data_IF_820428505441
#
_entry.id   IF_820428505441
#
_cell.length_a   1.000
_cell.length_b   1.000
_cell.length_c   1.000
_cell.angle_alpha   90.00
_cell.angle_beta   90.00
_cell.angle_gamma   90.00
#
_symmetry.space_group_name_H-M   'P 1'
#
loop_
_entity.id
_entity.type
_entity.pdbx_description
1 polymer ?
#
# COMPACT_ATOMS: atom_id res chain seq x y z
N UNK A 1 -25.83 9.17 4.16
CA UNK A 1 -26.74 7.96 3.60
C UNK A 1 -27.15 7.01 4.90
N UNK A 2 -28.82 6.98 4.48
CA UNK A 2 -29.61 5.97 5.38
C UNK A 2 -29.74 4.61 4.68
N UNK A 3 -29.42 3.46 4.58
CA UNK A 3 -29.83 2.15 3.79
C UNK A 3 -30.30 1.15 4.75
N UNK A 4 -30.97 0.84 4.42
CA UNK A 4 -30.97 -0.35 5.36
C UNK A 4 -31.48 -2.08 4.76
N UNK A 5 -30.69 -2.94 5.10
CA UNK A 5 -29.76 -4.16 4.11
C UNK A 5 -30.62 -5.29 4.97
N UNK A 6 -30.82 -6.52 4.38
CA UNK A 6 -30.99 -7.55 5.10
C UNK A 6 -29.82 -8.14 5.48
N UNK A 7 -29.67 -8.77 6.84
CA UNK A 7 -28.25 -9.74 7.37
C UNK A 7 -29.53 -10.70 8.42
N UNK A 8 -28.65 -11.79 7.79
CA UNK A 8 -28.89 -12.91 9.00
C UNK A 8 -28.71 -12.41 10.46
N UNK A 9 -29.86 -12.87 11.23
CA UNK A 9 -30.16 -12.68 12.79
C UNK A 9 -29.03 -12.84 13.85
N UNK A 10 -28.29 -14.40 13.44
CA UNK A 10 -27.59 -14.64 14.46
C UNK A 10 -26.05 -14.01 14.05
N UNK A 11 -25.70 -13.15 12.73
CA UNK A 11 -24.74 -12.25 12.31
C UNK A 11 -25.12 -10.95 12.67
N UNK A 12 -26.17 -10.78 13.21
CA UNK A 12 -26.18 -9.07 13.71
C UNK A 12 -26.34 -9.15 15.17
N UNK A 13 -26.39 -10.02 16.04
CA UNK A 13 -26.33 -10.40 17.16
C UNK A 13 -24.56 -10.51 17.58
N UNK A 14 -23.94 -11.52 16.73
CA UNK A 14 -22.61 -11.27 16.90
C UNK A 14 -21.91 -9.73 16.65
N UNK A 15 -22.04 -9.19 15.41
CA UNK A 15 -21.23 -7.85 15.20
C UNK A 15 -21.91 -6.71 16.33
N UNK A 16 -23.41 -7.05 16.79
CA UNK A 16 -23.42 -6.01 17.88
C UNK A 16 -22.83 -6.16 18.75
N UNK A 17 -22.26 -7.36 19.96
CA UNK A 17 -21.58 -7.87 20.76
C UNK A 17 -20.05 -7.36 20.43
N UNK A 18 -19.74 -7.57 19.38
CA UNK A 18 -18.05 -6.66 18.61
C UNK A 18 -18.15 -5.50 19.14
N UNK A 19 -19.71 -5.21 18.34
CA UNK A 19 -19.44 -3.55 18.54
C UNK A 19 -19.71 -3.00 19.80
N UNK A 20 -19.82 -3.92 20.73
CA UNK A 20 -20.01 -3.26 22.31
C UNK A 20 -18.82 -3.31 22.91
N UNK A 21 -18.26 -4.64 22.59
CA UNK A 21 -16.84 -4.92 23.20
C UNK A 21 -15.68 -3.75 22.50
N UNK A 22 -15.53 -3.39 21.58
CA UNK A 22 -14.86 -2.47 21.10
C UNK A 22 -15.13 -1.40 20.97
N UNK A 23 -16.49 -0.71 21.63
CA UNK A 23 -16.35 0.75 22.10
C UNK A 23 -16.93 1.48 21.15
N UNK A 24 -17.93 0.94 20.15
CA UNK A 24 -18.24 1.91 18.76
C UNK A 24 -19.65 1.14 18.64
N UNK A 25 -20.23 2.16 17.93
CA UNK A 25 -21.41 1.73 17.08
C UNK A 25 -21.42 0.69 16.27
N UNK A 26 -22.93 -0.01 16.16
CA UNK A 26 -22.78 -1.01 14.98
C UNK A 26 -22.72 -0.27 13.41
N UNK A 27 -23.52 0.81 13.53
CA UNK A 27 -23.18 1.58 12.26
C UNK A 27 -21.57 1.77 11.63
N UNK A 28 -20.62 2.24 13.10
CA UNK A 28 -19.33 2.61 12.68
C UNK A 28 -18.49 1.30 12.38
N UNK A 29 -18.91 0.02 12.51
CA UNK A 29 -17.95 -1.18 12.66
C UNK A 29 -18.68 -1.96 11.14
N UNK A 30 -20.13 -1.40 10.57
CA UNK A 30 -20.23 -2.09 8.99
C UNK A 30 -19.84 -0.77 8.60
N UNK A 31 -19.59 0.45 8.07
CA UNK A 31 -18.90 1.75 7.48
C UNK A 31 -17.55 1.14 7.23
N UNK A 32 -16.66 0.66 8.57
CA UNK A 32 -15.12 0.28 8.75
C UNK A 32 -15.00 -1.10 8.35
N UNK A 33 -16.10 -1.68 7.99
CA UNK A 33 -16.14 -2.93 7.52
C UNK A 33 -16.13 -3.22 5.78
N UNK A 34 -16.70 -2.40 5.04
CA UNK A 34 -17.29 -2.07 4.23
C UNK A 34 -16.18 -1.55 3.37
N UNK A 35 -15.35 0.07 3.84
CA UNK A 35 -13.98 0.82 3.51
C UNK A 35 -13.32 -0.49 3.79
N UNK A 36 -12.59 -0.95 5.01
CA UNK A 36 -12.09 -2.14 4.48
C UNK A 36 -11.81 -3.17 3.62
N UNK A 37 -13.31 -3.62 2.89
CA UNK A 37 -13.28 -4.90 2.08
C UNK A 37 -12.93 -3.85 0.56
N UNK A 38 -14.25 -2.67 0.75
CA UNK A 38 -13.64 -2.08 -0.88
C UNK A 38 -11.90 -1.33 -1.01
N UNK A 39 -11.71 -0.62 -0.27
CA UNK A 39 -10.24 -0.22 -0.06
C UNK A 39 -9.24 -1.48 0.07
N UNK A 40 -9.28 -2.13 0.38
CA UNK A 40 -8.47 -3.50 0.87
C UNK A 40 -7.68 -3.53 -0.56
N UNK A 41 -6.52 -2.93 -1.01
CA UNK A 41 -5.61 -3.07 -2.39
C UNK A 41 -5.59 -5.00 -2.64
N UNK A 42 -5.70 -5.63 -3.74
CA UNK A 42 -5.47 -6.98 -3.45
C UNK A 42 -3.95 -7.31 -3.18
N UNK A 43 -3.73 -7.99 -2.18
CA UNK A 43 -2.62 -8.21 -1.42
C UNK A 43 -1.88 -8.81 -2.69
N UNK A 44 -0.79 -7.59 -2.62
CA UNK A 44 -0.13 -7.70 -4.07
C UNK A 44 0.51 -8.61 -4.03
N UNK A 45 0.57 -10.11 -4.75
CA UNK A 45 1.36 -11.63 -4.71
C UNK A 45 2.05 -11.00 -4.61
N UNK A 46 2.90 -11.98 -3.67
CA UNK A 46 3.80 -11.70 -2.80
C UNK A 46 4.89 -11.12 -3.76
N UNK A 47 5.69 -9.73 -3.61
CA UNK A 47 6.34 -8.80 -4.57
C UNK A 47 7.88 -9.71 -4.54
N UNK A 48 7.28 -10.13 -6.22
CA UNK A 48 8.90 -10.84 -6.43
C UNK A 48 10.06 -9.83 -5.77
N UNK A 49 11.04 -10.85 -4.66
CA UNK A 49 12.19 -9.63 -4.41
C UNK A 49 13.01 -9.94 -5.74
N UNK A 50 13.02 -8.44 -6.08
CA UNK A 50 13.89 -8.32 -7.26
C UNK A 50 14.95 -7.75 -6.74
N UNK A 51 16.35 -8.60 -7.25
CA UNK A 51 17.65 -8.52 -6.90
C UNK A 51 18.44 -7.65 -7.99
N UNK A 52 18.04 -6.48 -7.49
CA UNK A 52 18.82 -5.03 -8.40
C UNK A 52 20.46 -5.77 -9.03
N UNK A 53 20.96 -5.11 -9.44
CA UNK A 53 22.25 -5.03 -9.80
C UNK A 53 22.90 -4.00 -9.37
N UNK A 54 23.75 -4.53 -8.54
CA UNK A 54 24.88 -3.71 -7.38
C UNK A 54 25.82 -3.61 -8.34
N UNK A 55 26.38 -2.42 -8.28
CA UNK A 55 27.93 -2.19 -8.89
C UNK A 55 28.52 -1.17 -7.65
N UNK A 56 30.28 -1.87 -7.57
CA UNK A 56 30.94 -1.18 -6.79
C UNK A 56 31.81 -0.23 -7.25
N UNK A 57 31.91 0.46 -6.37
CA UNK A 57 33.03 1.81 -7.09
C UNK A 57 33.33 2.50 -5.86
N UNK A 58 33.83 3.60 -6.19
CA UNK A 58 35.02 4.62 -5.34
C UNK A 58 34.32 5.38 -4.82
N UNK A 59 33.03 5.76 -5.48
CA UNK A 59 32.32 6.85 -4.71
C UNK A 59 32.14 7.85 -7.06
N UNK A 60 31.75 8.99 -6.62
CA UNK A 60 31.73 9.80 -7.92
C UNK A 60 33.21 9.84 -8.68
N UNK A 61 33.07 9.56 -9.69
CA UNK A 61 34.22 10.26 -10.25
C UNK A 61 34.45 11.95 -10.76
N UNK A 62 35.35 12.59 -9.68
CA UNK A 62 35.86 13.97 -9.82
C UNK A 62 35.11 14.75 -11.21
N UNK A 63 34.46 15.43 -11.42
CA UNK A 63 34.04 16.48 -12.70
C UNK A 63 32.61 15.71 -12.75
N UNK A 64 32.23 14.82 -12.66
CA UNK A 64 30.53 14.50 -13.07
C UNK A 64 29.77 15.17 -12.14
N UNK A 65 28.68 15.47 -12.84
CA UNK A 65 27.49 16.13 -12.26
C UNK A 65 26.33 15.52 -12.58
N UNK A 66 26.17 15.04 -11.41
CA UNK A 66 24.66 13.87 -11.68
C UNK A 66 23.52 14.56 -11.53
N UNK A 67 23.25 15.27 -11.86
CA UNK A 67 21.97 16.17 -11.75
C UNK A 67 21.79 16.43 -13.47
N UNK A 68 23.07 16.05 -13.82
CA UNK A 68 22.76 16.71 -15.50
C UNK A 68 22.85 15.40 -16.14
N UNK A 69 21.72 14.32 -16.95
CA UNK A 69 21.65 13.72 -17.59
C UNK A 69 22.51 13.21 -18.75
N UNK A 70 22.38 14.15 -19.69
CA UNK A 70 23.39 14.88 -20.69
C UNK A 70 24.17 14.73 -20.83
N UNK A 71 25.33 15.42 -19.27
CA UNK A 71 26.66 15.42 -19.84
C UNK A 71 27.26 14.16 -18.88
N UNK A 72 26.57 13.12 -17.96
CA UNK A 72 26.60 11.83 -17.94
C UNK A 72 26.91 10.78 -18.99
N UNK A 73 26.07 11.20 -19.39
CA UNK A 73 25.38 10.18 -20.97
C UNK A 73 27.04 10.09 -21.71
N UNK A 74 27.27 11.73 -22.28
CA UNK A 74 28.21 11.96 -23.19
C UNK A 74 29.77 11.44 -22.52
N UNK A 75 29.64 11.63 -20.95
CA UNK A 75 31.38 10.56 -20.47
C UNK A 75 30.82 9.00 -20.46
N UNK A 76 30.04 8.57 -20.22
CA UNK A 76 29.60 7.06 -20.26
C UNK A 76 30.13 6.55 -22.07
N UNK A 77 29.63 7.57 -23.10
CA UNK A 77 29.68 7.14 -24.20
C UNK A 77 30.78 7.38 -25.16
N UNK A 78 32.01 8.02 -24.56
CA UNK A 78 32.85 8.10 -24.94
C UNK A 78 34.46 7.77 -24.74
N UNK A 79 34.14 5.76 -24.62
CA UNK A 79 34.94 5.25 -24.44
C UNK A 79 34.97 4.23 -25.65
#
# INVERSE_FOLDING_TARGET
MRTTIQLDNHLHEMARQYALASGRTFTALIEEALREKLMARPMQKNRIRVRLKTVQGQGIHRGVDLDSNAALLDLMEAD
#
